data_IF_352579210285
#
_entry.id   IF_352579210285
#
_cell.length_a   1.000
_cell.length_b   1.000
_cell.length_c   1.000
_cell.angle_alpha   90.00
_cell.angle_beta   90.00
_cell.angle_gamma   90.00
#
_symmetry.space_group_name_H-M   'P 1'
#
loop_
_entity.id
_entity.type
_entity.pdbx_description
1 polymer ?
#
# COMPACT_ATOMS: atom_id res chain seq x y z
N UNK A 1 29.82 40.78 -30.73
CA UNK A 1 28.40 40.19 -30.52
C UNK A 1 28.85 38.77 -30.78
N UNK A 2 28.09 38.69 -29.11
CA UNK A 2 27.71 37.11 -28.86
C UNK A 2 26.57 36.91 -29.02
N UNK A 3 26.57 35.76 -29.91
CA UNK A 3 25.06 34.79 -30.02
C UNK A 3 25.08 34.56 -29.23
N UNK A 4 23.57 35.07 -28.44
CA UNK A 4 22.81 33.67 -27.25
C UNK A 4 22.32 32.62 -28.25
N UNK A 5 22.95 32.23 -27.53
CA UNK A 5 22.15 30.76 -27.94
C UNK A 5 21.07 30.79 -27.74
N UNK A 6 19.95 30.35 -28.15
CA UNK A 6 18.55 30.29 -28.10
C UNK A 6 18.70 29.07 -27.19
N UNK A 7 18.91 28.41 -26.20
CA UNK A 7 18.52 27.38 -25.35
C UNK A 7 17.29 26.89 -25.77
N UNK A 8 16.82 26.23 -26.06
CA UNK A 8 15.29 25.67 -26.79
C UNK A 8 15.10 25.41 -25.26
N UNK A 9 14.29 25.60 -24.33
CA UNK A 9 13.53 25.57 -23.22
C UNK A 9 13.06 23.83 -23.11
N UNK A 10 13.52 23.36 -22.43
CA UNK A 10 13.37 22.14 -22.62
C UNK A 10 11.73 21.88 -21.97
N UNK A 11 10.72 20.94 -22.51
CA UNK A 11 9.54 20.45 -22.13
C UNK A 11 9.18 20.41 -20.62
N UNK A 12 8.71 20.66 -20.11
CA UNK A 12 8.36 20.64 -18.53
C UNK A 12 7.40 19.40 -18.38
N UNK A 13 7.52 18.01 -17.65
CA UNK A 13 6.84 16.89 -17.17
C UNK A 13 6.77 17.10 -15.94
N UNK A 14 5.21 17.47 -15.27
CA UNK A 14 5.01 17.46 -13.85
C UNK A 14 4.70 15.71 -13.44
N UNK A 15 5.38 15.71 -12.39
CA UNK A 15 4.86 14.37 -11.69
C UNK A 15 4.42 14.18 -10.39
N UNK A 16 2.62 13.83 -10.18
CA UNK A 16 2.13 13.83 -9.03
C UNK A 16 2.02 12.81 -8.21
N UNK A 17 2.69 12.66 -6.94
CA UNK A 17 3.29 11.21 -6.23
C UNK A 17 3.77 10.50 -6.79
N UNK A 18 5.19 10.03 -5.55
CA UNK A 18 6.49 9.37 -5.50
C UNK A 18 6.03 7.94 -5.27
N UNK A 19 5.31 7.60 -5.47
CA UNK A 19 4.30 5.85 -5.78
C UNK A 19 4.81 5.08 -6.45
N UNK A 20 4.73 3.73 -6.78
CA UNK A 20 5.12 3.19 -7.64
C UNK A 20 5.13 3.10 -9.09
N UNK A 21 3.98 4.00 -9.63
CA UNK A 21 3.59 4.67 -10.44
C UNK A 21 4.49 6.03 -11.17
N UNK A 22 4.44 6.93 -10.31
CA UNK A 22 5.19 8.26 -10.05
C UNK A 22 6.95 8.45 -10.07
N UNK A 23 7.25 7.28 -9.29
CA UNK A 23 8.62 6.90 -9.40
C UNK A 23 8.86 5.81 -10.44
N UNK A 24 8.52 5.27 -11.51
CA UNK A 24 8.96 4.83 -12.59
C UNK A 24 9.17 5.58 -13.63
N UNK A 25 7.77 6.18 -13.94
CA UNK A 25 7.51 7.48 -14.74
C UNK A 25 8.63 8.04 -14.59
N UNK A 26 9.05 8.73 -13.08
CA UNK A 26 10.46 9.73 -13.41
C UNK A 26 11.91 8.88 -13.19
N UNK A 27 11.64 7.59 -13.20
CA UNK A 27 12.87 7.29 -13.69
C UNK A 27 13.19 6.41 -15.25
N UNK A 28 12.06 6.80 -15.70
CA UNK A 28 11.93 6.42 -17.60
C UNK A 28 12.52 8.15 -18.46
N UNK A 29 12.27 8.99 -17.81
CA UNK A 29 12.29 10.61 -17.50
C UNK A 29 13.96 10.63 -17.28
N UNK A 30 14.62 10.14 -16.22
CA UNK A 30 15.93 10.08 -16.30
C UNK A 30 17.03 10.60 -16.74
N UNK A 31 17.69 11.99 -17.24
CA UNK A 31 18.49 12.48 -18.12
C UNK A 31 18.02 12.35 -19.04
N UNK A 32 16.81 12.47 -19.61
CA UNK A 32 16.39 12.75 -20.70
C UNK A 32 16.07 14.76 -21.10
N UNK A 33 15.71 14.72 -22.81
CA UNK A 33 15.67 15.73 -23.14
C UNK A 33 14.67 16.50 -22.48
N UNK A 34 14.02 16.61 -21.35
CA UNK A 34 13.39 16.95 -19.97
C UNK A 34 13.39 17.79 -18.73
N UNK A 35 12.59 19.27 -18.72
CA UNK A 35 12.72 19.16 -17.23
C UNK A 35 11.51 18.04 -16.30
N UNK A 36 11.41 17.51 -15.18
CA UNK A 36 10.87 17.15 -14.93
C UNK A 36 11.01 17.32 -12.97
N UNK A 37 9.90 17.52 -13.02
CA UNK A 37 9.30 18.01 -11.34
C UNK A 37 8.24 16.71 -10.70
N UNK A 38 8.86 15.85 -9.84
CA UNK A 38 8.32 15.10 -9.23
C UNK A 38 7.82 15.90 -7.96
N UNK A 39 6.30 16.10 -7.51
CA UNK A 39 5.79 16.24 -6.43
C UNK A 39 4.61 15.18 -5.26
N UNK A 40 5.42 15.37 -4.48
CA UNK A 40 4.58 14.49 -3.49
C UNK A 40 4.62 14.42 -2.16
N UNK A 41 3.17 14.83 -1.06
CA UNK A 41 3.42 15.14 -0.31
C UNK A 41 4.13 14.77 1.15
N UNK A 42 4.68 13.46 0.79
CA UNK A 42 5.65 12.69 1.66
C UNK A 42 7.11 12.59 1.19
N UNK A 43 8.25 12.96 1.88
CA UNK A 43 9.45 12.91 1.29
C UNK A 43 10.28 11.45 0.97
N UNK A 44 9.00 10.13 0.82
CA UNK A 44 9.52 8.93 0.37
C UNK A 44 8.59 8.42 -0.31
N UNK A 45 9.41 7.26 -0.87
CA UNK A 45 8.57 5.91 -1.54
C UNK A 45 8.55 5.01 -0.36
N UNK A 46 6.99 4.36 -0.41
CA UNK A 46 7.17 3.55 0.73
C UNK A 46 6.38 2.18 0.11
N UNK A 47 7.69 1.02 0.22
CA UNK A 47 7.07 -0.38 -0.26
C UNK A 47 5.92 -1.16 0.09
N UNK A 48 4.99 -0.47 0.28
CA UNK A 48 3.90 -1.57 0.71
C UNK A 48 3.50 -2.85 0.98
N UNK A 49 4.38 -3.92 0.23
CA UNK A 49 3.61 -4.72 0.46
C UNK A 49 4.22 -5.64 1.59
N UNK A 50 5.42 -4.31 2.04
CA UNK A 50 6.27 -5.29 3.48
C UNK A 50 5.32 -3.95 4.94
N UNK A 51 4.60 -3.57 4.45
CA UNK A 51 4.68 -2.47 5.57
C UNK A 51 3.73 -3.25 6.82
N UNK A 52 3.23 -4.08 6.42
CA UNK A 52 2.20 -4.98 7.26
C UNK A 52 3.39 -5.82 8.55
N UNK A 53 4.71 -5.63 8.08
CA UNK A 53 5.97 -6.31 8.70
C UNK A 53 6.32 -4.83 9.73
N UNK A 54 6.01 -3.75 9.25
CA UNK A 54 6.38 -2.68 10.12
C UNK A 54 5.40 -2.19 11.05
N UNK A 55 3.96 -2.75 10.87
CA UNK A 55 2.77 -2.50 11.84
C UNK A 55 3.20 -3.84 12.84
N UNK A 56 3.80 -4.90 12.58
CA UNK A 56 3.81 -5.93 13.57
C UNK A 56 5.15 -5.96 14.41
N UNK A 57 5.82 -5.04 14.37
CA UNK A 57 7.30 -4.90 15.09
C UNK A 57 8.12 -5.94 14.02
N UNK A 58 7.94 -6.58 13.32
CA UNK A 58 9.45 -7.09 12.43
C UNK A 58 10.43 -6.53 11.69
N UNK A 59 9.87 -5.10 11.04
CA UNK A 59 10.62 -4.33 10.14
C UNK A 59 10.60 -2.99 10.86
N UNK A 60 11.83 -1.98 11.03
CA UNK A 60 11.43 -0.58 10.90
C UNK A 60 10.98 0.45 9.87
N UNK A 61 10.53 0.95 10.14
CA UNK A 61 9.82 1.97 9.47
C UNK A 61 10.94 2.77 8.05
N UNK A 62 12.26 3.04 8.32
CA UNK A 62 13.38 3.22 7.15
C UNK A 62 13.72 1.95 6.60
N UNK A 63 13.29 0.69 6.46
CA UNK A 63 13.68 -0.44 5.71
C UNK A 63 12.51 -0.53 4.80
N UNK A 64 11.20 -0.10 4.71
CA UNK A 64 10.42 -0.07 3.51
C UNK A 64 10.11 1.25 3.16
N UNK A 65 10.95 2.16 3.94
CA UNK A 65 10.79 3.67 3.30
C UNK A 65 11.78 4.17 2.52
N UNK A 66 11.75 4.74 1.45
CA UNK A 66 13.06 5.52 1.00
C UNK A 66 13.12 6.94 0.66
N UNK A 67 13.72 7.91 1.09
CA UNK A 67 13.66 9.10 0.52
C UNK A 67 13.57 9.22 -1.13
N UNK A 68 12.88 9.90 -1.49
CA UNK A 68 12.66 10.33 -2.93
C UNK A 68 14.18 10.70 -3.78
N UNK A 69 14.49 11.66 -3.07
CA UNK A 69 15.61 12.55 -3.44
C UNK A 69 16.49 11.61 -3.31
N UNK A 70 17.35 10.44 -2.87
CA UNK A 70 17.72 9.58 -2.47
C UNK A 70 17.87 9.07 -3.61
N UNK A 71 16.70 8.07 -3.80
CA UNK A 71 16.37 7.38 -4.99
C UNK A 71 16.94 7.92 -6.65
N UNK A 72 16.36 9.34 -6.83
CA UNK A 72 16.72 9.80 -7.90
C UNK A 72 17.94 11.03 -8.15
N UNK A 73 18.51 10.82 -7.19
CA UNK A 73 20.03 11.57 -7.33
C UNK A 73 20.70 11.62 -8.78
N UNK A 74 20.68 10.85 -9.16
CA UNK A 74 21.48 10.37 -10.27
C UNK A 74 20.79 11.14 -11.23
N UNK A 75 19.35 11.84 -11.65
CA UNK A 75 19.06 12.12 -12.36
C UNK A 75 19.08 13.70 -12.44
N UNK A 76 19.93 14.50 -13.16
CA UNK A 76 20.50 15.78 -13.97
C UNK A 76 19.41 16.79 -14.24
N UNK A 77 18.32 16.43 -14.79
CA UNK A 77 16.90 17.20 -14.94
C UNK A 77 15.83 16.62 -14.44
N UNK A 78 16.09 16.27 -13.21
CA UNK A 78 14.73 15.99 -12.41
C UNK A 78 14.89 16.58 -10.95
N UNK A 79 14.16 17.48 -10.42
CA UNK A 79 14.03 18.07 -8.85
C UNK A 79 12.39 17.18 -8.49
N UNK A 80 12.55 17.05 -7.25
CA UNK A 80 11.88 16.46 -5.91
C UNK A 80 11.66 17.82 -5.36
N UNK A 81 9.85 18.10 -5.24
CA UNK A 81 9.13 18.99 -4.09
C UNK A 81 8.11 18.62 -3.33
N UNK A 82 8.71 18.61 -2.23
CA UNK A 82 7.58 18.10 -0.89
C UNK A 82 6.74 19.50 -0.87
N UNK A 83 5.71 18.67 -1.09
CA UNK A 83 4.23 19.33 -1.57
C UNK A 83 2.57 18.92 -1.62
N UNK A 84 1.69 18.78 -1.36
CA UNK A 84 0.31 19.08 -1.77
C UNK A 84 0.10 19.51 -2.61
N UNK A 85 -0.64 18.75 -3.95
CA UNK A 85 -1.33 19.28 -4.93
C UNK A 85 -2.62 19.30 -4.37
N UNK A 86 -3.23 20.52 -4.79
CA UNK A 86 -4.79 20.91 -4.38
C UNK A 86 -5.34 21.00 -5.54
N UNK A 87 -4.98 21.54 -6.61
CA UNK A 87 -6.19 21.51 -7.86
C UNK A 87 -5.64 21.60 -8.97
N UNK A 88 -6.13 21.58 -10.34
CA UNK A 88 -5.66 21.47 -11.77
C UNK A 88 -6.40 22.23 -12.52
N UNK A 89 -5.79 23.05 -13.56
CA UNK A 89 -6.28 23.68 -14.19
C UNK A 89 -5.67 23.30 -15.96
N UNK A 90 -6.60 22.01 -15.88
CA UNK A 90 -5.93 21.19 -17.39
C UNK A 90 -6.09 22.10 -18.50
N UNK A 91 -7.32 22.50 -18.52
CA UNK A 91 -7.02 23.62 -20.01
C UNK A 91 -5.56 24.50 -20.00
N UNK A 92 -5.09 25.18 -18.93
CA UNK A 92 -3.95 26.02 -18.86
C UNK A 92 -3.20 25.61 -18.64
N UNK A 93 -3.17 24.48 -18.60
CA UNK A 93 -1.93 23.25 -18.43
C UNK A 93 -1.13 23.87 -17.04
N UNK A 94 -1.86 24.03 -15.94
CA UNK A 94 -1.57 24.38 -14.55
C UNK A 94 -2.14 23.84 -13.28
N UNK A 95 -1.45 23.65 -12.42
CA UNK A 95 -1.67 22.75 -10.97
C UNK A 95 -1.12 23.79 -9.72
N UNK A 96 -1.60 23.83 -8.88
CA UNK A 96 -1.81 24.13 -7.53
C UNK A 96 -1.09 23.40 -6.58
N UNK A 97 0.05 23.63 -5.79
CA UNK A 97 0.57 23.16 -4.69
C UNK A 97 1.43 24.24 -3.77
N UNK A 98 0.02 24.11 -2.62
CA UNK A 98 0.17 24.87 -1.75
C UNK A 98 -0.34 26.22 -2.48
N UNK A 99 0.37 27.26 -2.39
CA UNK A 99 0.29 28.45 -2.48
C UNK A 99 1.27 28.80 -3.96
N UNK A 100 2.07 27.64 -4.76
CA UNK A 100 2.57 27.71 -6.00
C UNK A 100 1.54 27.52 -7.22
N UNK A 101 1.79 27.98 -7.96
CA UNK A 101 0.96 27.78 -9.15
C UNK A 101 2.24 27.62 -10.24
N UNK A 102 2.02 26.22 -10.57
CA UNK A 102 2.89 25.77 -11.62
C UNK A 102 2.65 25.30 -13.05
N UNK A 103 3.16 25.72 -13.85
CA UNK A 103 2.77 25.19 -15.39
C UNK A 103 4.04 23.94 -15.84
N UNK A 104 2.92 22.93 -16.75
CA UNK A 104 3.92 22.08 -17.67
C UNK A 104 3.48 21.89 -18.45
N UNK A 105 4.10 21.18 -19.65
CA UNK A 105 3.77 20.62 -20.75
C UNK A 105 3.17 19.42 -21.09
N UNK A 106 3.90 18.38 -19.90
CA UNK A 106 3.28 17.17 -19.95
C UNK A 106 2.98 16.91 -18.21
N UNK A 107 1.78 16.03 -18.27
CA UNK A 107 1.43 15.52 -16.62
C UNK A 107 1.29 14.16 -16.19
N UNK A 108 1.61 13.88 -15.35
CA UNK A 108 1.53 12.25 -15.05
C UNK A 108 1.23 12.57 -13.49
N UNK A 109 -0.19 12.27 -13.38
CA UNK A 109 -1.01 12.40 -12.03
C UNK A 109 -0.53 10.45 -11.58
N UNK A 110 -0.23 10.34 -10.73
CA UNK A 110 0.14 8.41 -10.19
C UNK A 110 -0.38 9.21 -8.24
N UNK A 111 -1.51 9.54 -8.24
CA UNK A 111 -1.57 9.86 -6.72
C UNK A 111 -2.38 8.69 -5.98
N UNK A 112 -2.53 7.39 -6.57
CA UNK A 112 -2.99 6.02 -5.87
C UNK A 112 -4.33 6.29 -5.50
N UNK A 113 -4.24 5.63 -4.46
CA UNK A 113 -5.56 5.27 -3.62
C UNK A 113 -5.37 5.60 -2.17
N UNK A 114 -6.37 5.48 -1.38
CA UNK A 114 -6.64 5.69 0.02
C UNK A 114 -7.43 4.64 0.43
N UNK A 115 -7.83 4.73 2.02
CA UNK A 115 -9.19 4.04 2.09
C UNK A 115 -10.67 3.79 2.19
N UNK A 116 -10.95 3.00 1.80
CA UNK A 116 -12.60 3.70 1.93
C UNK A 116 -13.41 2.85 2.66
N UNK A 117 -14.02 3.70 3.43
CA UNK A 117 -14.75 3.51 4.59
C UNK A 117 -16.39 3.39 3.89
N UNK A 118 -16.65 3.02 3.03
CA UNK A 118 -17.91 3.30 2.06
C UNK A 118 -18.99 3.83 2.83
N UNK A 119 -18.43 5.49 2.80
CA UNK A 119 -19.67 6.07 3.63
C UNK A 119 -19.16 6.48 4.87
N UNK A 120 -18.53 5.94 5.61
CA UNK A 120 -18.17 5.90 7.05
C UNK A 120 -17.16 6.14 7.63
N UNK A 121 -16.66 7.07 7.05
CA UNK A 121 -15.24 7.77 7.46
C UNK A 121 -14.40 8.01 8.60
N UNK A 122 -15.78 7.92 9.64
CA UNK A 122 -15.63 8.28 11.05
C UNK A 122 -15.30 6.89 11.48
N UNK A 123 -14.87 5.81 10.70
CA UNK A 123 -14.66 4.43 11.49
C UNK A 123 -12.94 4.55 10.90
N UNK A 124 -12.56 5.36 10.60
CA UNK A 124 -10.79 5.29 10.41
C UNK A 124 -10.07 5.51 11.73
N UNK A 125 -10.58 6.39 13.10
CA UNK A 125 -10.31 5.99 14.32
C UNK A 125 -10.68 5.01 15.11
N UNK A 126 -11.42 4.34 15.11
CA UNK A 126 -12.13 3.30 15.55
C UNK A 126 -11.26 2.14 14.71
N UNK A 127 -11.34 2.15 13.50
CA UNK A 127 -10.73 0.65 12.52
C UNK A 127 -9.50 1.66 11.84
N UNK A 128 -8.31 1.47 11.71
CA UNK A 128 -7.52 1.95 10.91
C UNK A 128 -6.65 1.30 10.53
N UNK A 129 -6.88 1.54 8.61
CA UNK A 129 -6.30 0.96 7.84
C UNK A 129 -4.63 0.73 7.75
N UNK A 130 -4.58 0.03 6.06
CA UNK A 130 -2.77 -0.47 6.58
C UNK A 130 -2.64 0.24 5.34
N UNK A 131 -1.72 1.78 4.99
CA UNK A 131 -1.31 2.46 3.35
C UNK A 131 -0.36 3.41 3.58
N UNK A 132 -0.09 3.52 4.63
CA UNK A 132 1.34 4.65 5.23
C UNK A 132 1.97 3.87 6.22
N UNK A 133 3.04 4.77 6.07
CA UNK A 133 4.09 4.29 7.64
C UNK A 133 3.41 4.55 8.92
N UNK A 134 2.91 5.76 8.89
CA UNK A 134 2.16 6.81 10.29
C UNK A 134 0.75 5.39 10.64
N UNK A 135 -0.38 4.67 9.27
CA UNK A 135 -0.27 3.83 9.56
C UNK A 135 -0.25 2.64 10.27
N UNK A 136 1.40 2.29 9.99
CA UNK A 136 1.21 0.69 10.65
C UNK A 136 2.19 1.14 11.58
N UNK A 137 2.76 2.36 12.40
CA UNK A 137 3.11 2.36 13.53
C UNK A 137 2.12 3.01 14.38
N UNK A 138 0.87 3.58 14.15
CA UNK A 138 -0.31 3.56 14.75
C UNK A 138 -1.09 1.73 15.04
N UNK A 139 -0.90 1.44 14.22
CA UNK A 139 -1.32 -0.65 14.42
C UNK A 139 -0.57 -0.91 15.32
N UNK A 140 0.74 -1.21 15.14
CA UNK A 140 2.17 -1.29 16.20
C UNK A 140 1.50 -1.15 17.01
N UNK A 141 1.69 0.03 17.44
CA UNK A 141 1.15 0.97 18.68
C UNK A 141 -0.51 -0.23 19.37
N UNK A 142 -1.23 0.41 18.80
CA UNK A 142 -2.54 -0.50 19.30
C UNK A 142 -2.46 -1.78 19.84
N UNK A 143 -1.77 -2.77 18.83
CA UNK A 143 -1.63 -4.01 19.61
C UNK A 143 -1.08 -4.05 20.28
N UNK A 144 0.48 -3.95 20.58
CA UNK A 144 1.07 -3.72 21.82
C UNK A 144 0.26 -3.42 22.86
N UNK A 145 -0.07 -2.42 22.82
CA UNK A 145 -0.87 -1.41 24.18
C UNK A 145 -2.06 -2.51 24.14
N UNK A 146 -2.85 -3.22 23.41
CA UNK A 146 -3.63 -4.11 24.03
C UNK A 146 -3.33 -5.61 24.94
N UNK A 147 -1.98 -5.96 24.20
CA UNK A 147 -1.30 -6.70 24.91
C UNK A 147 -0.81 -6.33 26.60
N UNK A 148 -0.25 -5.13 26.71
CA UNK A 148 0.12 -4.95 27.52
C UNK A 148 -0.83 -4.52 28.98
N UNK A 149 -2.35 -3.53 28.36
CA UNK A 149 -3.07 -3.53 29.23
C UNK A 149 -3.68 -5.12 29.49
N UNK A 150 -4.10 -5.91 28.68
CA UNK A 150 -4.46 -7.15 29.38
C UNK A 150 -3.29 -8.10 30.40
N UNK A 151 -2.03 -7.92 30.08
CA UNK A 151 -1.10 -8.17 31.51
C UNK A 151 -1.33 -7.24 32.81
N UNK A 152 -1.02 -5.98 32.45
CA UNK A 152 -1.63 -4.97 33.80
C UNK A 152 -2.95 -5.59 34.67
N UNK A 153 -4.47 -5.81 33.97
CA UNK A 153 -4.84 -6.30 34.31
C UNK A 153 -5.20 -7.35 35.30
N UNK A 154 -4.01 -9.18 34.52
CA UNK A 154 -4.08 -10.07 35.01
C UNK A 154 -3.63 -9.78 36.35
N UNK A 155 -2.07 -8.99 35.88
CA UNK A 155 -1.65 -9.03 37.37
C UNK A 155 -2.33 -8.14 38.45
N UNK A 156 -3.22 -7.13 38.10
CA UNK A 156 -4.05 -6.76 39.27
C UNK A 156 -5.37 -7.71 39.78
N UNK A 157 -5.49 -8.18 38.61
CA UNK A 157 -7.08 -9.10 39.18
C UNK A 157 -6.87 -10.40 39.54
N UNK A 158 -5.72 -10.67 39.36
CA UNK A 158 -5.66 -12.80 39.35
C UNK A 158 -6.46 -13.17 37.80
N UNK A 159 -6.90 -12.21 37.05
CA UNK A 159 -8.21 -12.71 35.80
C UNK A 159 -7.39 -12.62 34.63
N UNK A 160 -7.01 -13.70 34.03
CA UNK A 160 -6.50 -13.66 32.68
C UNK A 160 -7.04 -13.17 31.15
N UNK A 161 -7.10 -12.49 30.86
CA UNK A 161 -8.10 -11.80 29.40
C UNK A 161 -7.42 -11.77 28.13
N UNK A 162 -6.89 -12.75 27.90
CA UNK A 162 -5.92 -12.50 26.15
C UNK A 162 -7.17 -11.18 25.20
N UNK A 163 -6.30 -10.76 24.57
CA UNK A 163 -7.22 -9.96 23.85
C UNK A 163 -7.64 -10.70 22.51
N UNK A 164 -8.37 -9.77 21.92
CA UNK A 164 -9.20 -10.36 20.94
C UNK A 164 -8.94 -9.14 20.04
N UNK A 165 -8.98 -9.24 18.45
CA UNK A 165 -8.14 -8.64 17.69
C UNK A 165 -9.29 -8.80 16.49
N UNK A 166 -9.91 -7.85 16.25
CA UNK A 166 -10.73 -7.90 14.37
C UNK A 166 -10.00 -7.29 13.57
N UNK A 167 -9.98 -8.38 12.40
CA UNK A 167 -9.75 -8.10 11.10
C UNK A 167 -11.40 -7.97 9.89
N UNK A 168 -11.21 -7.06 9.44
CA UNK A 168 -12.29 -6.43 8.22
C UNK A 168 -11.67 -6.47 6.99
N UNK A 169 -12.17 -7.40 6.16
CA UNK A 169 -11.75 -7.79 5.11
C UNK A 169 -11.03 -8.77 4.81
N UNK A 170 -11.54 -9.81 3.86
CA UNK A 170 -10.12 -11.02 3.45
C UNK A 170 -9.37 -10.69 2.23
N UNK A 171 -8.77 -9.81 1.74
CA UNK A 171 -8.20 -9.81 1.03
C UNK A 171 -6.74 -9.71 1.60
N UNK A 172 -5.57 -9.67 0.48
CA UNK A 172 -4.21 -9.89 0.89
C UNK A 172 -4.17 -9.49 2.15
N UNK A 173 -4.20 -8.12 2.23
CA UNK A 173 -3.63 -7.28 3.16
C UNK A 173 -3.96 -7.95 4.52
N UNK A 174 -5.85 -7.93 4.56
CA UNK A 174 -6.40 -8.72 6.13
C UNK A 174 -5.67 -10.18 6.13
N UNK A 175 -5.65 -10.95 5.10
CA UNK A 175 -4.81 -11.99 5.44
C UNK A 175 -3.35 -12.09 6.06
N UNK A 176 -2.64 -11.50 5.77
CA UNK A 176 -1.24 -11.35 5.76
C UNK A 176 -1.32 -10.15 7.33
N UNK A 177 -2.15 -9.17 7.92
CA UNK A 177 -2.40 -8.82 9.15
C UNK A 177 -2.57 -10.06 9.82
N UNK A 178 -3.70 -10.85 9.74
CA UNK A 178 -4.28 -11.56 10.49
C UNK A 178 -3.35 -13.03 11.01
N UNK A 179 -2.61 -13.42 10.00
CA UNK A 179 -1.50 -14.28 10.02
C UNK A 179 -0.36 -13.93 10.72
N UNK A 180 0.11 -12.81 10.64
CA UNK A 180 0.97 -11.90 11.40
C UNK A 180 0.89 -11.51 12.62
N UNK A 181 -0.46 -11.29 12.73
CA UNK A 181 -0.73 -11.18 14.36
C UNK A 181 -0.66 -12.35 15.06
N UNK A 182 -1.59 -13.12 14.50
CA UNK A 182 -1.30 -14.52 15.15
C UNK A 182 0.57 -15.17 15.50
N UNK A 183 1.38 -14.90 14.47
CA UNK A 183 2.62 -15.19 14.78
C UNK A 183 3.41 -14.05 16.17
N UNK A 184 3.02 -12.97 16.25
CA UNK A 184 3.38 -12.27 17.08
C UNK A 184 2.88 -12.58 18.37
N UNK A 185 1.25 -12.97 18.30
CA UNK A 185 1.27 -13.16 19.75
C UNK A 185 2.00 -14.49 20.25
N UNK A 186 1.68 -15.82 19.38
CA UNK A 186 2.51 -17.09 19.61
C UNK A 186 3.85 -17.33 19.72
N UNK A 187 4.52 -16.59 18.67
CA UNK A 187 6.09 -16.54 18.60
C UNK A 187 6.87 -15.62 19.54
N UNK A 188 6.61 -14.19 19.41
CA UNK A 188 7.15 -13.63 19.74
C UNK A 188 7.16 -12.87 21.04
N UNK A 189 5.50 -12.96 21.51
CA UNK A 189 5.23 -11.92 22.70
C UNK A 189 5.36 -13.19 23.74
N UNK A 190 4.96 -14.40 23.48
CA UNK A 190 4.86 -15.71 23.93
C UNK A 190 5.69 -15.91 25.74
N UNK A 191 7.23 -15.64 25.28
CA UNK A 191 8.34 -15.11 26.08
C UNK A 191 8.68 -14.13 27.18
N UNK A 192 7.77 -12.63 26.86
CA UNK A 192 7.68 -11.22 27.49
C UNK A 192 7.08 -11.39 28.76
N UNK A 193 5.57 -11.72 27.88
CA UNK A 193 4.89 -11.54 28.99
C UNK A 193 4.30 -13.32 30.40
N UNK A 194 4.03 -12.25 31.55
CA UNK A 194 3.87 -13.37 32.42
C UNK A 194 2.44 -13.67 32.88
N UNK A 195 2.05 -12.32 33.18
CA UNK A 195 0.45 -12.35 33.90
C UNK A 195 -0.53 -13.17 33.14
N UNK A 196 -0.46 -12.96 31.17
CA UNK A 196 -1.16 -13.03 30.61
C UNK A 196 -0.49 -14.47 29.34
N UNK A 197 -1.05 -15.55 29.07
CA UNK A 197 -0.97 -16.23 28.05
C UNK A 197 -0.95 -15.82 27.14
N UNK A 198 -0.08 -15.09 25.94
CA UNK A 198 -0.42 -14.38 24.63
C UNK A 198 -1.06 -14.98 23.84
N UNK A 199 -0.64 -16.48 24.28
CA UNK A 199 -1.33 -17.44 22.78
C UNK A 199 -2.36 -18.04 22.52
N UNK A 200 -2.78 -17.24 23.73
CA UNK A 200 -4.67 -17.68 23.37
C UNK A 200 -5.38 -16.20 23.09
N UNK A 201 -4.58 -15.18 22.65
CA UNK A 201 -5.07 -14.22 21.43
C UNK A 201 -6.13 -14.59 20.45
N UNK A 202 -7.36 -13.79 20.57
CA UNK A 202 -8.14 -14.04 19.44
C UNK A 202 -8.08 -13.53 18.56
N UNK A 203 -7.74 -14.31 17.42
CA UNK A 203 -7.84 -13.04 16.07
C UNK A 203 -8.57 -13.85 14.86
N UNK A 204 -9.38 -12.77 14.39
CA UNK A 204 -10.63 -13.35 13.64
C UNK A 204 -10.65 -12.32 12.60
N UNK A 205 -10.94 -12.73 11.39
CA UNK A 205 -10.59 -12.31 9.98
C UNK A 205 -12.32 -12.50 9.22
N UNK A 206 -13.09 -11.03 9.48
CA UNK A 206 -14.35 -11.45 8.78
C UNK A 206 -14.14 -10.51 7.34
N UNK A 207 -14.81 -11.31 6.94
CA UNK A 207 -14.95 -11.59 5.09
C UNK A 207 -16.50 -11.34 4.76
N UNK A 208 -17.21 -10.59 4.14
CA UNK A 208 -18.41 -10.76 3.86
C UNK A 208 -18.73 -11.66 2.53
N UNK A 209 -17.96 -11.85 1.60
CA UNK A 209 -17.57 -12.78 0.49
C UNK A 209 -17.94 -13.87 1.37
N UNK A 210 -18.16 -15.42 0.28
CA UNK A 210 -18.25 -16.66 0.68
C UNK A 210 -16.73 -17.34 0.71
N UNK A 211 -15.47 -16.28 0.72
CA UNK A 211 -14.10 -16.87 0.59
C UNK A 211 -13.06 -15.63 0.52
N UNK A 212 -12.22 -15.72 1.35
CA UNK A 212 -11.00 -14.64 1.84
C UNK A 212 -10.07 -15.00 0.29
N UNK A 213 -9.52 -14.96 -0.13
CA UNK A 213 -7.86 -13.77 -1.11
C UNK A 213 -9.28 -14.36 -2.65
N UNK A 214 -10.32 -13.45 -2.56
CA UNK A 214 -11.10 -13.92 -3.67
C UNK A 214 -11.04 -13.65 -4.90
N UNK A 215 -9.58 -13.46 -5.09
CA UNK A 215 -8.83 -12.65 -6.31
C UNK A 215 -7.96 -14.11 -6.63
N UNK A 216 -7.91 -14.76 -6.23
CA UNK A 216 -7.44 -16.03 -6.38
C UNK A 216 -7.98 -17.13 -6.34
N UNK A 217 -7.61 -18.47 -6.81
CA UNK A 217 -8.63 -19.55 -7.20
C UNK A 217 -8.85 -20.35 -6.11
N UNK A 218 -9.89 -20.96 -6.39
CA UNK A 218 -10.68 -21.25 -4.81
C UNK A 218 -9.87 -22.35 -4.17
N UNK A 219 -8.91 -22.86 -5.02
CA UNK A 219 -7.92 -23.85 -4.36
C UNK A 219 -6.78 -23.07 -3.19
N UNK A 220 -6.36 -21.55 -3.92
CA UNK A 220 -5.33 -21.34 -3.22
C UNK A 220 -5.99 -20.31 -2.03
N UNK A 221 -7.39 -20.20 -2.18
CA UNK A 221 -7.77 -19.60 -1.27
C UNK A 221 -8.53 -20.49 0.07
N UNK A 222 -8.89 -21.96 -0.58
CA UNK A 222 -8.73 -23.03 0.90
C UNK A 222 -7.23 -23.49 1.32
N UNK A 223 -6.42 -23.48 0.77
CA UNK A 223 -4.87 -23.41 1.26
C UNK A 223 -4.98 -22.24 2.41
N UNK A 224 -5.13 -21.16 2.21
CA UNK A 224 -4.99 -19.99 3.21
C UNK A 224 -5.80 -20.20 3.94
N UNK A 225 -7.00 -20.17 4.10
CA UNK A 225 -7.76 -20.50 4.98
C UNK A 225 -7.38 -21.48 6.10
N UNK A 226 -7.01 -22.82 5.85
CA UNK A 226 -6.79 -24.07 6.72
C UNK A 226 -5.15 -23.45 7.07
N UNK A 227 -4.39 -22.81 5.96
CA UNK A 227 -2.83 -22.36 6.61
C UNK A 227 -3.53 -21.29 8.27
N UNK A 228 -4.34 -20.40 8.39
CA UNK A 228 -4.65 -19.32 9.03
C UNK A 228 -5.45 -20.39 9.94
N UNK A 229 -6.43 -21.23 9.98
CA UNK A 229 -6.38 -21.70 10.96
C UNK A 229 -5.92 -22.64 12.03
N UNK A 230 -4.91 -23.09 11.37
CA UNK A 230 -3.19 -23.72 11.91
C UNK A 230 -2.82 -22.75 12.41
N UNK A 231 -2.67 -21.53 12.18
CA UNK A 231 -2.12 -20.40 13.37
C UNK A 231 -3.11 -19.72 14.25
N UNK A 232 -4.62 -20.74 14.53
CA UNK A 232 -5.27 -20.51 15.32
C UNK A 232 -6.06 -19.03 15.01
N UNK A 233 -6.17 -18.75 13.73
CA UNK A 233 -7.17 -17.26 13.58
C UNK A 233 -7.92 -17.70 12.84
N UNK A 234 -9.37 -17.29 13.61
CA UNK A 234 -10.67 -17.69 13.05
C UNK A 234 -11.39 -16.72 11.96
N UNK A 235 -11.42 -17.71 10.68
CA UNK A 235 -11.62 -17.19 9.51
C UNK A 235 -13.52 -17.06 9.65
N UNK A 236 -13.75 -15.90 9.40
CA UNK A 236 -15.72 -15.84 9.62
C UNK A 236 -15.88 -15.11 7.90
N UNK A 237 -16.40 -16.34 6.95
CA UNK A 237 -16.55 -15.79 5.48
C UNK A 237 -18.49 -15.45 5.70
N UNK A 238 -19.08 -15.19 5.14
CA UNK A 238 -20.18 -14.46 5.00
C UNK A 238 -20.62 -13.50 6.44
N UNK A 239 -19.67 -12.99 6.63
CA UNK A 239 -20.12 -12.09 7.65
C UNK A 239 -19.47 -11.01 7.48
N UNK A 240 -20.69 -10.21 7.15
CA UNK A 240 -20.35 -8.61 6.81
C UNK A 240 -20.51 -7.66 8.08
N UNK A 241 -19.52 -7.01 8.66
CA UNK A 241 -19.36 -5.80 9.46
C UNK A 241 -20.10 -4.99 9.10
N UNK A 242 -21.09 -4.56 9.82
CA UNK A 242 -22.21 -3.21 9.34
C UNK A 242 -21.98 -1.81 10.09
N UNK A 243 -20.98 -2.09 11.05
CA UNK A 243 -21.06 -1.07 12.17
C UNK A 243 -19.55 -1.10 12.70
N UNK A 244 -18.91 -0.15 13.17
CA UNK A 244 -17.08 0.34 13.91
C UNK A 244 -17.72 0.79 14.70
N UNK A 245 -17.16 0.30 16.04
CA UNK A 245 -16.94 1.65 17.19
C UNK A 245 -15.99 1.24 18.06
N UNK A 246 -15.31 1.79 18.85
CA UNK A 246 -14.23 2.06 19.88
C UNK A 246 -14.68 0.89 20.79
N UNK A 247 -13.67 -0.30 20.26
CA UNK A 247 -13.83 -1.75 21.78
C UNK A 247 -14.94 -2.35 20.95
N UNK A 248 -15.88 -2.27 20.00
CA UNK A 248 -17.13 -3.07 19.14
C UNK A 248 -16.83 -3.34 18.03
N UNK A 249 -17.50 -4.16 17.40
CA UNK A 249 -17.91 -4.42 15.82
C UNK A 249 -19.10 -4.73 15.92
N UNK A 250 -19.79 -4.38 14.80
CA UNK A 250 -21.26 -5.39 14.84
C UNK A 250 -21.43 -6.04 13.18
N UNK A 251 -21.95 -7.32 13.67
CA UNK A 251 -21.53 -8.42 13.24
C UNK A 251 -23.16 -8.48 12.56
N UNK A 252 -23.78 -8.99 11.61
CA UNK A 252 -24.98 -9.17 11.68
C UNK A 252 -26.09 -8.23 12.40
N UNK A 253 -26.92 -8.31 13.36
CA UNK A 253 -27.05 -7.76 14.39
C UNK A 253 -26.64 -7.61 15.61
N UNK A 254 -25.72 -8.37 16.13
CA UNK A 254 -25.07 -8.85 16.94
C UNK A 254 -23.48 -7.66 17.14
N UNK A 255 -23.53 -7.34 18.40
CA UNK A 255 -22.44 -6.67 18.91
C UNK A 255 -21.22 -7.44 19.39
N UNK A 256 -19.97 -7.35 18.73
CA UNK A 256 -19.38 -8.60 19.24
C UNK A 256 -17.82 -7.73 19.47
N UNK A 257 -17.54 -7.86 21.08
CA UNK A 257 -16.47 -6.79 21.19
C UNK A 257 -15.08 -7.11 20.73
N UNK A 258 -14.39 -6.24 20.82
CA UNK A 258 -12.60 -6.50 20.16
C UNK A 258 -11.97 -5.07 20.86
N UNK A 259 -10.66 -5.80 21.39
CA UNK A 259 -10.00 -4.99 21.66
C UNK A 259 -8.90 -4.11 20.79
N UNK A 260 -8.82 -4.70 19.61
CA UNK A 260 -8.42 -3.88 18.24
C UNK A 260 -9.16 -4.34 17.22
N UNK A 261 -9.45 -3.36 16.18
CA UNK A 261 -10.23 -3.64 15.01
C UNK A 261 -9.23 -3.00 14.06
N UNK A 262 -8.84 -3.55 12.75
CA UNK A 262 -8.19 -3.20 11.71
C UNK A 262 -9.32 -3.37 10.58
N UNK A 263 -9.08 -2.28 10.00
CA UNK A 263 -9.88 -2.22 8.37
C UNK A 263 -8.65 -2.60 6.67
N UNK A 264 -8.79 -3.68 6.63
CA UNK A 264 -8.20 -4.57 5.25
C UNK A 264 -9.20 -4.40 4.26
N UNK A 265 -10.20 -3.86 4.11
CA UNK A 265 -11.66 -3.90 2.82
C UNK A 265 -11.20 -2.63 2.30
N UNK A 266 -11.75 -2.50 1.25
CA UNK A 266 -12.03 -0.97 0.31
C UNK A 266 -11.12 -0.44 0.24
N UNK A 267 -10.73 -0.01 -1.06
CA UNK A 267 -9.54 1.30 -1.52
C UNK A 267 -10.48 2.14 -2.63
N UNK A 268 -10.13 3.29 -2.19
CA UNK A 268 -11.03 4.41 -2.81
C UNK A 268 -9.96 5.47 -3.41
N UNK A 269 -9.37 5.64 -5.41
CA UNK A 269 -8.84 6.71 -5.40
C UNK A 269 -8.62 7.89 -4.64
N UNK A 270 -7.79 8.88 -4.87
CA UNK A 270 -7.41 9.28 -4.47
C UNK A 270 -7.91 10.70 -4.78
N UNK A 271 -8.68 11.51 -3.90
CA UNK A 271 -9.48 12.92 -4.27
C UNK A 271 -9.07 13.49 -5.31
N UNK A 272 -8.04 13.60 -5.39
CA UNK A 272 -7.57 14.61 -6.59
C UNK A 272 -7.99 13.96 -8.25
N UNK A 273 -8.38 12.86 -8.35
CA UNK A 273 -9.39 12.37 -9.64
C UNK A 273 -10.63 12.99 -9.57
N UNK A 274 -11.37 13.52 -8.78
CA UNK A 274 -12.24 14.60 -8.64
C UNK A 274 -12.11 15.84 -8.96
N UNK A 275 -10.65 16.18 -8.76
CA UNK A 275 -10.51 17.66 -9.08
C UNK A 275 -9.92 17.87 -10.38
N UNK A 276 -9.79 16.92 -11.33
CA UNK A 276 -9.50 16.88 -12.73
C UNK A 276 -10.88 17.97 -13.25
N UNK A 277 -11.76 17.48 -12.61
CA UNK A 277 -13.06 18.06 -13.61
C UNK A 277 -14.07 17.01 -14.41
N UNK A 278 -13.02 15.49 -14.18
CA UNK A 278 -13.90 14.70 -15.76
C UNK A 278 -14.34 13.75 -14.45
N UNK A 279 -15.59 12.94 -15.14
CA UNK A 279 -15.98 11.72 -14.86
C UNK A 279 -15.22 10.76 -13.87
N UNK A 280 -15.68 10.19 -13.30
CA UNK A 280 -14.94 8.91 -12.05
C UNK A 280 -15.79 8.16 -12.56
N UNK A 281 -15.55 6.48 -11.58
CA UNK A 281 -16.14 5.82 -11.74
C UNK A 281 -16.71 5.61 -9.94
N UNK A 282 -17.15 4.72 -9.33
CA UNK A 282 -18.02 4.52 -8.12
C UNK A 282 -16.82 4.49 -6.90
N UNK A 283 -15.58 4.29 -7.31
CA UNK A 283 -14.35 4.11 -6.34
C UNK A 283 -13.34 4.90 -6.54
N UNK A 284 -13.95 6.27 -7.58
CA UNK A 284 -13.31 7.94 -7.61
C UNK A 284 -12.75 7.75 -8.69
N UNK A 285 -11.92 6.32 -8.95
CA UNK A 285 -11.25 6.42 -10.61
C UNK A 285 -11.51 7.12 -11.97
N UNK A 286 -10.31 7.26 -12.22
CA UNK A 286 -10.57 8.43 -13.68
C UNK A 286 -10.63 7.18 -14.45
N UNK A 287 -11.09 7.28 -15.63
CA UNK A 287 -11.26 6.60 -17.72
C UNK A 287 -10.05 7.22 -17.98
N UNK A 288 -9.17 6.46 -18.64
CA UNK A 288 -8.25 6.56 -19.22
C UNK A 288 -8.11 6.08 -20.70
N UNK A 289 -7.37 6.87 -21.60
CA UNK A 289 -7.02 5.74 -22.78
C UNK A 289 -6.16 4.92 -22.77
N UNK A 290 -5.88 4.10 -24.24
CA UNK A 290 -5.10 2.73 -23.96
C UNK A 290 -3.54 3.25 -23.77
N UNK A 291 -3.28 4.38 -24.20
CA UNK A 291 -2.07 4.95 -24.24
C UNK A 291 -1.60 5.55 -23.01
N UNK A 292 -3.01 5.34 -22.32
CA UNK A 292 -2.45 6.00 -20.67
C UNK A 292 -2.89 7.83 -20.18
N UNK A 293 -3.12 8.13 -21.41
CA UNK A 293 -4.02 9.78 -21.33
C UNK A 293 -5.15 9.81 -20.87
N UNK A 294 -5.41 11.16 -20.65
CA UNK A 294 -7.04 11.35 -20.33
C UNK A 294 -7.75 11.66 -21.06
N UNK A 295 -8.21 11.12 -21.66
CA UNK A 295 -9.69 11.93 -22.85
C UNK A 295 -9.51 12.73 -23.06
N UNK A 296 -9.24 13.77 -24.38
CA UNK A 296 -9.40 15.03 -24.58
C UNK A 296 -7.84 16.14 -24.68
N UNK A 297 -6.99 15.14 -23.42
CA UNK A 297 -6.25 15.53 -22.97
C UNK A 297 -4.94 15.05 -23.15
N UNK A 298 -4.41 15.16 -24.52
CA UNK A 298 -3.34 13.64 -24.80
C UNK A 298 -2.07 14.22 -23.99
N UNK A 299 -1.98 15.38 -23.18
CA UNK A 299 -0.39 15.84 -22.06
C UNK A 299 -0.17 15.28 -20.71
N UNK A 300 -2.07 14.91 -20.90
CA UNK A 300 -2.36 14.67 -19.01
C UNK A 300 -2.10 12.99 -18.83
N UNK A 301 -1.82 12.36 -18.65
CA UNK A 301 -1.52 10.74 -18.09
C UNK A 301 -2.03 10.48 -16.69
N UNK A 302 -2.80 9.84 -16.48
CA UNK A 302 -3.05 9.45 -15.47
C UNK A 302 -3.24 7.59 -15.07
N UNK A 303 -2.53 7.37 -14.10
CA UNK A 303 -1.65 5.65 -13.94
C UNK A 303 -1.70 5.77 -12.59
N UNK A 304 -1.81 4.02 -12.34
CA UNK A 304 -1.81 3.80 -11.17
C UNK A 304 -3.23 3.35 -10.16
N UNK A 305 -3.17 3.31 -8.76
CA UNK A 305 -4.93 3.12 -8.33
C UNK A 305 -5.73 4.16 -8.75
N UNK A 306 -5.67 5.33 -8.94
CA UNK A 306 -6.01 6.25 -9.58
C UNK A 306 -7.02 6.65 -11.04
N UNK A 307 -6.37 5.26 -11.85
CA UNK A 307 -7.02 5.57 -13.11
C UNK A 307 -8.21 4.16 -13.41
N UNK A 308 -8.55 4.10 -14.33
CA UNK A 308 -9.30 2.46 -14.72
C UNK A 308 -9.16 2.49 -15.89
N UNK A 309 -8.87 1.62 -16.08
CA UNK A 309 -8.11 1.19 -17.73
C UNK A 309 -8.87 -0.05 -18.03
N UNK A 310 -9.03 -0.56 -19.14
CA UNK A 310 -9.06 -2.13 -20.04
C UNK A 310 -8.05 -1.86 -20.88
N UNK A 311 -6.80 -2.76 -21.00
CA UNK A 311 -5.93 -2.71 -21.81
C UNK A 311 -6.56 -2.99 -22.98
N UNK A 312 -5.51 -2.70 -24.40
CA UNK A 312 -5.07 -3.49 -25.52
C UNK A 312 -5.92 -4.43 -26.02
N UNK A 313 -5.91 -5.74 -24.68
CA UNK A 313 -5.84 -6.93 -24.76
C UNK A 313 -7.48 -7.34 -24.32
N UNK A 314 -8.29 -6.51 -24.06
CA UNK A 314 -9.35 -6.29 -23.33
C UNK A 314 -9.32 -6.65 -22.06
N UNK A 315 -8.35 -6.75 -21.70
CA UNK A 315 -8.24 -7.02 -19.48
C UNK A 315 -8.18 -5.73 -18.92
N UNK A 316 -9.16 -6.05 -18.01
CA UNK A 316 -9.32 -4.87 -16.85
C UNK A 316 -8.28 -4.75 -16.12
N UNK A 317 -7.54 -3.54 -15.75
CA UNK A 317 -6.11 -3.54 -15.49
C UNK A 317 -6.47 -3.93 -13.86
N UNK A 318 -5.82 -4.51 -12.57
CA UNK A 318 -6.01 -4.18 -11.29
C UNK A 318 -5.32 -3.26 -10.70
N UNK A 319 -5.39 -2.70 -9.79
CA UNK A 319 -4.95 -1.70 -9.00
C UNK A 319 -3.93 -2.21 -7.94
N UNK A 320 -2.52 -2.56 -8.86
CA UNK A 320 -1.78 -3.83 -7.85
C UNK A 320 -0.15 -2.65 -8.63
N UNK A 321 0.24 -2.76 -7.51
CA UNK A 321 2.18 -2.13 -7.65
C UNK A 321 2.68 -2.21 -8.82
N UNK A 322 2.15 -3.95 -9.24
CA UNK A 322 3.00 -4.55 -10.66
C UNK A 322 2.20 -3.47 -11.56
N UNK A 323 0.96 -3.54 -11.72
CA UNK A 323 0.14 -2.66 -12.50
C UNK A 323 0.77 -0.98 -12.82
N UNK A 324 0.63 -0.56 -11.86
CA UNK A 324 1.61 0.98 -11.90
C UNK A 324 3.29 1.31 -12.03
N UNK A 325 3.65 0.42 -11.66
CA UNK A 325 5.17 0.11 -12.29
C UNK A 325 5.14 0.22 -13.83
N UNK A 326 4.59 -0.37 -14.40
CA UNK A 326 4.45 -0.64 -15.84
C UNK A 326 3.41 0.37 -16.58
N UNK A 327 2.79 1.09 -15.76
CA UNK A 327 1.91 2.47 -16.74
C UNK A 327 2.79 3.23 -16.17
N UNK A 328 3.47 3.84 -15.04
CA UNK A 328 4.50 5.01 -14.83
C UNK A 328 5.52 4.49 -16.25
N UNK A 329 6.31 3.39 -16.32
CA UNK A 329 6.85 3.53 -17.46
C UNK A 329 6.57 3.75 -18.80
N UNK A 330 5.56 2.80 -19.60
CA UNK A 330 4.79 3.55 -20.25
C UNK A 330 4.64 4.94 -20.79
N UNK A 331 3.84 5.81 -19.70
CA UNK A 331 3.88 6.79 -19.38
C UNK A 331 5.14 8.05 -19.89
N UNK A 332 6.13 8.00 -19.13
CA UNK A 332 7.71 8.13 -19.71
C UNK A 332 7.59 8.12 -20.66
N UNK A 333 7.68 6.58 -20.97
CA UNK A 333 7.96 6.35 -22.66
C UNK A 333 7.45 7.17 -23.94
N UNK A 334 6.03 7.10 -23.18
CA UNK A 334 4.84 8.14 -24.66
C UNK A 334 5.26 9.66 -24.92
N UNK A 335 5.08 10.21 -23.37
CA UNK A 335 5.87 11.26 -23.56
C UNK A 335 7.30 11.21 -24.67
N UNK A 336 8.38 10.73 -24.44
CA UNK A 336 9.68 10.49 -25.22
C UNK A 336 9.45 10.48 -26.87
N UNK A 337 8.22 9.76 -26.63
CA UNK A 337 7.67 9.27 -27.85
C UNK A 337 7.06 10.66 -28.46
N UNK A 338 6.29 11.11 -28.08
CA UNK A 338 5.90 12.67 -28.55
C UNK A 338 6.66 13.70 -28.93
N UNK A 339 8.09 13.61 -27.81
CA UNK A 339 8.88 14.49 -27.92
C UNK A 339 9.69 14.07 -29.65
N UNK A 340 9.74 12.90 -29.96
CA UNK A 340 9.87 12.63 -31.43
C UNK A 340 9.56 12.24 -32.36
N UNK A 341 8.30 12.76 -32.20
CA UNK A 341 7.26 12.85 -33.33
C UNK A 341 6.94 11.31 -33.58
N UNK A 342 6.75 10.47 -32.81
CA UNK A 342 6.57 8.61 -32.89
C UNK A 342 5.59 8.61 -32.18
N UNK A 343 4.46 7.60 -33.06
CA UNK A 343 3.80 7.10 -32.21
C UNK A 343 3.69 6.47 -30.40
N UNK A 344 2.59 6.38 -29.99
CA UNK A 344 2.61 6.39 -28.72
C UNK A 344 2.60 4.54 -28.30
N UNK A 345 3.03 3.68 -27.85
CA UNK A 345 2.70 2.73 -27.04
C UNK A 345 1.23 2.36 -26.22
N UNK A 346 0.31 1.12 -26.80
CA UNK A 346 -0.47 0.78 -26.35
C UNK A 346 -0.46 0.26 -24.78
N UNK A 347 -0.94 0.04 -23.77
CA UNK A 347 -0.68 -0.64 -22.52
C UNK A 347 -1.08 -1.89 -22.60
N UNK A 348 -0.19 -2.65 -22.26
CA UNK A 348 -0.67 -4.25 -22.01
C UNK A 348 0.05 -4.40 -20.82
N UNK A 349 -1.42 -5.01 -19.84
CA UNK A 349 -0.89 -5.24 -18.37
C UNK A 349 0.06 -6.94 -18.53
N UNK A 350 0.92 -7.45 -18.41
CA UNK A 350 1.68 -8.37 -18.45
C UNK A 350 1.83 -9.00 -16.50
N UNK A 351 0.81 -9.39 -16.44
CA UNK A 351 0.30 -10.48 -14.95
C UNK A 351 1.75 -10.89 -14.66
N UNK A 352 2.44 -10.98 -13.45
CA UNK A 352 3.13 -11.58 -12.97
C UNK A 352 3.22 -12.41 -12.13
N UNK A 353 1.80 -13.35 -11.89
CA UNK A 353 1.31 -13.67 -10.90
C UNK A 353 0.78 -12.94 -9.59
N UNK A 354 0.46 -13.38 -8.91
CA UNK A 354 -0.31 -13.10 -7.26
C UNK A 354 0.67 -14.52 -6.05
N UNK A 355 0.69 -13.17 -4.90
CA UNK A 355 1.43 -14.09 -4.11
C UNK A 355 0.34 -13.03 -2.41
N UNK A 356 0.86 -13.56 -1.58
CA UNK A 356 -0.08 -13.53 -0.19
C UNK A 356 0.88 -14.35 0.71
N UNK A 357 1.44 -13.60 1.70
CA UNK A 357 2.00 -14.49 2.82
C UNK A 357 0.70 -14.63 3.86
N UNK A 358 0.86 -15.53 4.69
CA UNK A 358 -0.06 -16.12 5.50
C UNK A 358 0.69 -16.02 6.73
N UNK A 359 1.37 -16.16 7.17
CA UNK A 359 2.56 -16.58 8.28
C UNK A 359 3.64 -16.90 8.17
N UNK A 360 4.30 -17.00 8.89
CA UNK A 360 5.90 -18.00 9.12
C UNK A 360 5.98 -18.97 8.12
N UNK A 361 6.36 -19.45 7.09
CA UNK A 361 6.36 -20.77 6.30
C UNK A 361 5.16 -21.17 5.48
N UNK A 362 4.42 -19.93 5.52
CA UNK A 362 2.79 -20.06 5.27
C UNK A 362 2.79 -19.06 4.56
N UNK A 363 1.96 -19.29 2.74
CA UNK A 363 2.16 -18.29 1.54
C UNK A 363 0.78 -19.28 0.85
N UNK A 364 0.39 -18.38 0.49
CA UNK A 364 0.19 -18.90 -1.50
C UNK A 364 0.92 -17.95 -3.04
N UNK A 365 0.91 -18.30 -3.99
CA UNK A 365 1.45 -17.97 -4.75
C UNK A 365 0.74 -18.74 -5.97
N UNK A 366 0.35 -17.86 -7.35
CA UNK A 366 -0.41 -18.20 -8.18
C UNK A 366 0.35 -17.59 -9.71
N UNK A 367 0.97 -18.34 -10.64
CA UNK A 367 1.70 -17.75 -12.28
C UNK A 367 1.26 -18.57 -13.04
N UNK A 368 0.33 -17.87 -13.40
CA UNK A 368 -0.88 -18.69 -14.76
C UNK A 368 -1.51 -19.68 -14.00
N UNK A 369 -1.05 -21.12 -14.44
CA UNK A 369 -1.71 -22.26 -13.95
C UNK A 369 -1.16 -22.92 -13.20
N UNK A 370 0.12 -22.68 -12.86
CA UNK A 370 0.91 -22.76 -11.36
C UNK A 370 0.57 -22.56 -10.03
N UNK A 371 0.54 -23.34 -9.53
CA UNK A 371 -0.32 -22.80 -7.67
C UNK A 371 0.92 -23.35 -6.75
N UNK A 372 1.43 -22.31 -5.94
CA UNK A 372 2.32 -22.93 -4.70
C UNK A 372 1.63 -23.14 -3.51
N UNK A 373 1.86 -23.54 -2.23
CA UNK A 373 1.26 -23.28 -1.21
C UNK A 373 2.45 -23.33 0.10
N UNK A 374 2.59 -23.34 1.29
CA UNK A 374 2.88 -23.30 2.36
C UNK A 374 4.39 -22.69 2.40
N UNK A 375 5.86 -23.21 2.76
CA UNK A 375 6.96 -23.23 2.75
C UNK A 375 7.35 -22.55 1.31
N UNK A 376 7.33 -23.73 0.18
CA UNK A 376 8.05 -23.04 -1.15
C UNK A 376 7.24 -21.30 -1.69
N UNK A 377 6.54 -21.66 -1.40
CA UNK A 377 5.37 -20.10 -2.18
C UNK A 377 6.10 -18.76 -0.92
N UNK A 378 6.15 -19.38 0.35
CA UNK A 378 6.63 -18.62 1.50
C UNK A 378 7.91 -18.43 0.98
N UNK A 379 8.71 -18.92 0.49
CA UNK A 379 10.10 -18.59 0.26
C UNK A 379 10.36 -17.82 -1.28
N UNK A 380 9.68 -18.06 -2.12
CA UNK A 380 9.64 -17.41 -3.57
C UNK A 380 9.14 -15.78 -3.25
N UNK A 381 8.17 -15.84 -2.09
CA UNK A 381 7.45 -14.47 -1.92
C UNK A 381 8.20 -13.88 -1.04
N UNK A 382 9.04 -14.15 -0.15
CA UNK A 382 10.41 -13.83 0.17
C UNK A 382 11.50 -13.13 -0.82
N UNK A 383 11.69 -14.10 -2.04
CA UNK A 383 12.87 -13.79 -2.70
C UNK A 383 12.35 -12.79 -3.87
N UNK A 384 11.23 -12.87 -4.13
CA UNK A 384 10.56 -11.64 -4.98
C UNK A 384 10.80 -10.91 -4.07
N UNK A 385 10.10 -10.43 -3.01
CA UNK A 385 9.67 -8.77 -2.16
C UNK A 385 11.01 -8.63 -1.93
N UNK A 386 12.17 -9.17 -1.71
CA UNK A 386 13.48 -8.82 -1.55
C UNK A 386 13.98 -7.78 -2.38
N UNK A 387 14.08 -8.98 -3.62
CA UNK A 387 14.22 -8.20 -5.05
C UNK A 387 13.80 -7.30 -5.27
N UNK A 388 12.41 -6.93 -5.13
CA UNK A 388 11.84 -5.70 -5.08
C UNK A 388 11.94 -4.25 -4.75
N UNK A 389 12.70 -4.60 -3.62
CA UNK A 389 12.97 -3.62 -2.49
C UNK A 389 13.95 -2.44 -3.47
N UNK A 390 14.05 -1.49 -3.02
CA UNK A 390 14.72 -0.25 -3.43
C UNK A 390 16.16 -0.24 -2.59
N UNK A 391 16.95 -0.32 -3.18
CA UNK A 391 18.55 -0.42 -2.76
C UNK A 391 19.07 -1.25 -2.38
N UNK A 392 20.42 -1.60 -2.25
CA UNK A 392 21.11 -2.65 -2.30
C UNK A 392 21.35 -2.74 -0.41
N UNK A 393 21.06 -1.88 0.38
CA UNK A 393 21.50 -1.48 1.69
C UNK A 393 20.22 -2.08 2.75
N UNK A 394 18.87 -1.88 1.67
CA UNK A 394 17.28 -2.52 2.36
C UNK A 394 17.33 -3.50 2.43
N UNK A 395 17.81 -4.18 0.92
CA UNK A 395 17.74 -5.55 0.54
C UNK A 395 18.50 -6.49 1.40
N UNK A 396 19.45 -5.96 1.85
CA UNK A 396 20.71 -6.49 2.68
C UNK A 396 20.25 -6.77 4.28
N UNK A 397 19.51 -5.39 4.76
CA UNK A 397 18.95 -5.28 5.96
C UNK A 397 18.11 -6.35 6.15
N UNK A 398 16.61 -6.17 5.55
CA UNK A 398 15.44 -6.82 5.64
C UNK A 398 16.53 -8.20 5.46
N UNK A 399 16.89 -8.92 4.65
CA UNK A 399 17.45 -10.31 4.68
C UNK A 399 18.18 -10.97 6.02
N UNK A 400 18.85 -10.02 6.64
CA UNK A 400 19.50 -9.94 7.80
C UNK A 400 18.78 -10.19 8.91
N UNK A 401 17.78 -9.16 8.62
CA UNK A 401 17.23 -9.24 9.96
C UNK A 401 15.66 -10.48 9.50
N UNK A 402 15.69 -11.41 8.52
CA UNK A 402 14.44 -11.85 8.29
C UNK A 402 15.79 -13.67 8.52
N UNK A 403 16.55 -13.19 8.08
CA UNK A 403 17.31 -14.86 8.89
C UNK A 403 17.40 -14.86 10.12
N UNK A 404 17.56 -13.35 11.39
CA UNK A 404 17.76 -13.22 12.65
C UNK A 404 16.56 -13.63 12.98
N UNK A 405 15.38 -13.22 12.66
CA UNK A 405 14.20 -13.38 13.02
C UNK A 405 13.70 -14.95 13.08
N UNK A 406 14.12 -15.37 12.09
CA UNK A 406 14.29 -16.96 11.50
C UNK A 406 14.32 -18.13 13.03
N UNK A 407 15.98 -17.66 13.51
CA UNK A 407 16.46 -18.59 14.18
C UNK A 407 16.58 -17.97 15.61
N UNK A 408 15.97 -16.69 15.70
CA UNK A 408 15.99 -16.52 16.89
C UNK A 408 14.30 -16.72 17.28
N UNK A 409 13.34 -16.42 16.94
CA UNK A 409 12.28 -15.99 17.23
C UNK A 409 11.90 -14.48 17.75
N UNK A 410 12.67 -14.12 17.54
CA UNK A 410 12.63 -12.45 17.69
C UNK A 410 12.30 -11.41 16.79
N UNK A 411 11.45 -11.01 16.87
CA UNK A 411 10.90 -9.61 16.07
C UNK A 411 12.10 -8.56 16.04
N UNK A 412 12.37 -7.70 15.66
CA UNK A 412 13.23 -6.44 15.85
C UNK A 412 12.07 -5.41 16.65
N UNK A 413 12.51 -5.26 17.93
CA UNK A 413 12.24 -4.52 18.99
C UNK A 413 10.62 -3.98 19.12
N UNK A 414 9.58 -4.96 19.69
CA UNK A 414 8.17 -3.93 19.95
C UNK A 414 8.13 -2.91 20.77
N UNK A 415 8.36 -1.83 20.27
CA UNK A 415 8.63 -0.61 21.03
C UNK A 415 7.08 0.21 20.51
N UNK A 416 6.24 0.35 21.46
CA UNK A 416 5.39 1.97 21.96
C UNK A 416 6.16 3.23 21.76
N UNK A 417 5.56 3.98 20.31
CA UNK A 417 6.38 4.45 20.31
C UNK A 417 5.21 6.18 20.60
N UNK A 418 5.15 6.91 21.40
CA UNK A 418 3.87 7.93 21.92
C UNK A 418 4.27 8.94 19.95
N UNK A 419 3.48 8.95 19.47
CA UNK A 419 3.44 9.51 18.60
C UNK A 419 1.96 10.36 18.93
N UNK A 420 2.63 11.95 19.47
CA UNK A 420 1.50 13.27 19.50
C UNK A 420 0.92 13.12 18.04
N UNK A 421 0.02 12.50 17.95
CA UNK A 421 -1.35 13.26 17.17
C UNK A 421 -1.83 14.58 17.23
N UNK A 422 -0.33 15.68 16.68
CA UNK A 422 -0.36 17.03 16.59
C UNK A 422 -2.10 17.51 16.04
N UNK A 423 -3.10 17.18 16.84
CA UNK A 423 -4.68 17.73 15.70
C UNK A 423 -4.82 19.21 14.88
N UNK A 424 -4.65 18.58 13.65
CA UNK A 424 -3.91 19.75 12.66
C UNK A 424 -4.23 19.16 11.35
N UNK A 425 -5.39 18.04 10.96
CA UNK A 425 -5.85 18.35 9.98
C UNK A 425 -5.74 19.67 9.18
N UNK A 426 -5.52 20.06 8.64
CA UNK A 426 -6.21 21.66 7.48
C UNK A 426 -7.18 20.58 6.89
N UNK A 427 -8.60 21.31 7.28
CA UNK A 427 -10.20 20.93 7.02
C UNK A 427 -9.80 21.54 5.39
#
# INVERSE_FOLDING_TARGET
>A
MAQAENIAKQPRVIIVGGGFGGLYAAKALLNKAVEVILIDRKNHHTFQPLLYQVALAVLAPGEVAFPLRHILRKGRNLETILGEVTGFDIDRQRLNVGDLNLTYDYLIIAAGARHAYFGHDEWEEAAPGLKTIEDAVEIRRRLLLAFEKAEREAFLTGTQKPPTFAIIGGGPTGVELAGAIADLARLVLAKDFKAIDTTQARVRLYEGAARILGTFSEESSRRAEGQLAELGVEVLTNQMVKAVEPGRIKVGDEWVPTDVTLWATGVAASSLGKKLGVETDRSGRVSIEQDLSLPGHSEVFVIGDISVLTDANGTRVPGLAAAATQQGKIAGENILSDLRGEKRALFKYRNRGTMATIGRHRAVAEFGNIKLSGFIAWLLWSIVHVFLLIGFRSRAMVMTQWVWAYFTRRGSHPLIAEYKQTNGRPK
#
